data_IF_523616622699
#
_entry.id   IF_523616622699
#
_cell.length_a   1.000
_cell.length_b   1.000
_cell.length_c   1.000
_cell.angle_alpha   90.00
_cell.angle_beta   90.00
_cell.angle_gamma   90.00
#
_symmetry.space_group_name_H-M   'P 1'
#
loop_
_entity.id
_entity.type
_entity.pdbx_description
1 polymer ?
#
# COMPACT_ATOMS: atom_id res chain seq x y z
N UNK A 1 0.30 45.84 23.80
CA UNK A 1 -0.22 45.47 25.14
C UNK A 1 -1.67 44.81 24.86
N UNK A 2 -1.94 43.64 24.52
CA UNK A 2 -3.13 42.97 25.14
C UNK A 2 -2.29 41.70 25.46
N UNK A 3 -3.12 41.09 26.57
CA UNK A 3 -2.58 39.85 27.49
C UNK A 3 -3.08 38.66 26.56
N UNK A 4 -2.63 37.52 26.57
CA UNK A 4 -2.99 35.97 25.94
C UNK A 4 -3.24 35.44 27.88
N UNK A 5 -4.09 35.51 28.02
CA UNK A 5 -4.07 34.27 29.21
C UNK A 5 -4.14 33.00 28.46
N UNK A 6 -3.12 31.71 29.09
CA UNK A 6 -3.09 30.78 28.54
C UNK A 6 -3.95 29.92 29.61
N UNK A 7 -5.03 29.72 29.69
CA UNK A 7 -5.85 28.92 30.41
C UNK A 7 -5.70 27.14 30.09
N UNK A 8 -4.66 26.64 30.81
CA UNK A 8 -4.85 24.77 30.84
C UNK A 8 -5.95 23.76 30.81
N UNK A 9 -5.95 23.14 30.12
CA UNK A 9 -6.57 21.60 30.74
C UNK A 9 -8.24 21.70 30.25
N UNK A 10 -8.54 20.89 29.01
CA UNK A 10 -9.69 20.05 29.24
C UNK A 10 -10.66 19.35 27.99
N UNK A 11 -10.51 18.22 27.45
CA UNK A 11 -11.61 17.78 26.55
C UNK A 11 -11.42 17.66 24.79
N UNK A 12 -11.22 16.52 24.21
CA UNK A 12 -11.34 16.16 23.10
C UNK A 12 -12.18 16.51 22.36
N UNK A 13 -11.95 17.88 21.54
CA UNK A 13 -12.28 18.22 20.45
C UNK A 13 -12.31 16.98 19.32
N UNK A 14 -13.49 16.20 19.19
CA UNK A 14 -13.46 14.97 17.97
C UNK A 14 -13.17 15.91 16.85
N UNK A 15 -12.20 15.89 16.14
CA UNK A 15 -12.32 16.95 14.79
C UNK A 15 -13.04 16.25 13.93
N UNK A 16 -14.10 17.03 13.12
CA UNK A 16 -15.10 16.59 12.44
C UNK A 16 -14.17 16.48 11.20
N UNK A 17 -13.35 15.58 10.85
CA UNK A 17 -12.49 14.62 10.00
C UNK A 17 -13.09 15.37 8.44
N UNK A 18 -12.63 16.67 8.19
CA UNK A 18 -12.48 16.94 6.93
C UNK A 18 -11.74 15.58 5.93
N UNK A 19 -12.44 14.90 4.62
CA UNK A 19 -11.41 14.12 3.93
C UNK A 19 -10.57 14.70 3.46
N UNK A 20 -9.14 14.36 3.88
CA UNK A 20 -7.82 14.88 3.09
C UNK A 20 -8.00 13.85 2.27
N UNK A 21 -8.50 13.86 1.33
CA UNK A 21 -8.23 13.21 0.06
C UNK A 21 -8.29 14.43 -0.79
N UNK A 22 -7.13 15.10 -0.73
CA UNK A 22 -6.42 16.09 -1.42
C UNK A 22 -4.98 15.36 -1.99
N UNK A 23 -4.93 14.60 -2.75
CA UNK A 23 -3.41 14.30 -2.97
C UNK A 23 -3.25 14.42 -4.51
N UNK A 24 -2.88 15.60 -4.19
CA UNK A 24 -1.92 16.19 -5.82
C UNK A 24 -1.57 15.08 -6.27
N UNK A 25 -2.25 14.51 -7.71
CA UNK A 25 -2.11 13.81 -8.69
C UNK A 25 -1.19 14.29 -9.84
N UNK A 26 0.22 14.17 -9.31
CA UNK A 26 1.15 14.58 -10.50
C UNK A 26 2.13 13.25 -11.08
N UNK A 27 1.53 12.64 -12.33
CA UNK A 27 1.82 12.63 -13.81
C UNK A 27 2.56 11.18 -13.21
N UNK A 28 1.90 9.98 -13.75
CA UNK A 28 2.52 8.91 -14.89
C UNK A 28 1.36 8.55 -15.01
N UNK A 29 1.01 8.58 -15.98
CA UNK A 29 -0.48 8.17 -17.07
C UNK A 29 0.37 6.69 -17.05
N UNK A 30 0.19 5.26 -16.37
CA UNK A 30 -0.25 4.24 -16.51
C UNK A 30 -1.51 3.79 -16.38
N UNK A 31 -2.16 2.48 -16.90
CA UNK A 31 -3.25 2.00 -17.17
C UNK A 31 -3.04 1.89 -15.20
N UNK A 32 -4.55 2.17 -14.29
CA UNK A 32 -5.10 1.29 -13.04
C UNK A 32 -4.74 -0.13 -13.32
N UNK A 33 -5.36 -0.56 -13.86
CA UNK A 33 -5.29 -2.09 -14.58
C UNK A 33 -3.82 -2.77 -14.35
N UNK A 34 -2.70 -1.93 -15.43
CA UNK A 34 -1.80 -2.03 -15.74
C UNK A 34 -0.79 -2.07 -14.13
N UNK A 35 -0.64 -1.15 -13.29
CA UNK A 35 0.11 -1.44 -12.58
C UNK A 35 -0.06 -2.55 -11.44
N UNK A 36 -1.47 -2.65 -11.03
CA UNK A 36 -2.11 -3.92 -10.52
C UNK A 36 -1.35 -5.36 -11.33
N UNK A 37 -1.99 -5.31 -12.41
CA UNK A 37 -1.17 -6.34 -13.20
C UNK A 37 0.04 -7.00 -12.97
N UNK A 38 1.03 -5.75 -13.26
CA UNK A 38 2.66 -5.57 -12.93
C UNK A 38 2.75 -6.33 -10.85
N UNK A 39 2.43 -5.40 -10.76
CA UNK A 39 2.16 -5.90 -9.03
C UNK A 39 2.05 -7.06 -8.20
N UNK A 40 0.82 -7.64 -8.90
CA UNK A 40 0.52 -8.99 -8.78
C UNK A 40 1.71 -10.02 -8.89
N UNK A 41 2.06 -9.74 -10.63
CA UNK A 41 3.15 -10.56 -11.21
C UNK A 41 4.70 -10.82 -10.51
N UNK A 42 4.92 -9.54 -10.42
CA UNK A 42 6.39 -9.67 -9.36
C UNK A 42 6.10 -9.89 -8.00
N UNK A 43 4.94 -9.99 -7.46
CA UNK A 43 5.20 -11.32 -5.70
C UNK A 43 4.74 -12.48 -6.40
N UNK A 44 4.32 -12.91 -7.08
CA UNK A 44 4.15 -13.97 -7.86
C UNK A 44 5.27 -14.36 -8.41
N UNK A 45 6.28 -13.85 -9.02
CA UNK A 45 7.23 -14.42 -8.94
C UNK A 45 8.37 -14.77 -8.14
N UNK A 46 8.32 -13.55 -7.10
CA UNK A 46 9.10 -13.55 -5.49
C UNK A 46 8.46 -14.84 -5.06
N UNK A 47 7.68 -15.05 -4.96
CA UNK A 47 6.68 -16.53 -4.47
C UNK A 47 7.28 -17.59 -4.72
N UNK A 48 7.56 -17.50 -6.35
CA UNK A 48 7.72 -19.35 -7.07
C UNK A 48 9.12 -18.79 -6.85
N UNK A 49 10.06 -18.14 -6.72
CA UNK A 49 11.59 -17.94 -6.44
C UNK A 49 12.09 -18.57 -5.03
N UNK A 50 10.98 -17.63 -3.85
CA UNK A 50 11.26 -18.60 -2.50
C UNK A 50 10.39 -19.84 -2.42
N UNK A 51 9.57 -20.65 -3.47
CA UNK A 51 9.49 -22.16 -3.61
C UNK A 51 10.75 -22.36 -3.61
N UNK A 52 11.51 -22.53 -5.02
CA UNK A 52 12.79 -22.96 -4.75
C UNK A 52 13.31 -23.12 -3.47
N UNK A 53 13.30 -22.50 -2.45
CA UNK A 53 14.39 -22.24 -1.00
C UNK A 53 13.41 -23.40 -0.14
N UNK A 54 14.11 -24.25 -0.21
CA UNK A 54 13.59 -25.23 1.45
C UNK A 54 13.20 -24.85 2.63
N UNK A 55 14.27 -23.67 2.73
CA UNK A 55 14.36 -22.97 4.09
C UNK A 55 12.68 -22.46 4.13
N UNK A 56 12.46 -21.68 3.44
CA UNK A 56 10.93 -21.05 3.16
C UNK A 56 9.69 -21.59 3.09
N UNK A 57 9.47 -22.64 2.62
CA UNK A 57 8.21 -23.47 2.33
C UNK A 57 7.22 -23.72 3.20
N UNK A 58 7.70 -23.83 4.92
CA UNK A 58 6.40 -23.24 5.74
C UNK A 58 6.04 -21.87 5.83
N UNK A 59 6.71 -20.70 5.75
CA UNK A 59 6.47 -19.74 5.11
C UNK A 59 5.84 -18.91 3.98
N UNK A 60 6.09 -20.07 3.08
CA UNK A 60 5.54 -19.46 1.87
C UNK A 60 3.95 -19.65 1.45
N UNK A 61 2.98 -20.96 2.46
CA UNK A 61 2.01 -21.19 2.20
C UNK A 61 1.21 -20.00 3.04
N UNK A 62 1.64 -19.25 4.06
CA UNK A 62 1.14 -18.42 4.70
C UNK A 62 1.14 -17.13 4.00
N UNK A 63 2.64 -16.46 3.42
CA UNK A 63 2.57 -15.14 1.85
C UNK A 63 1.30 -15.73 0.83
N UNK A 64 1.51 -16.29 0.26
CA UNK A 64 0.60 -16.66 -0.70
C UNK A 64 -1.01 -16.77 -0.42
N UNK A 65 -1.11 -17.28 0.73
CA UNK A 65 -2.86 -16.71 1.46
C UNK A 65 -3.14 -15.52 1.60
N UNK A 66 -1.84 -15.07 2.46
CA UNK A 66 -2.19 -13.56 2.65
C UNK A 66 -2.62 -12.51 1.16
N UNK A 67 -1.30 -13.11 0.36
CA UNK A 67 -1.29 -12.48 -0.92
C UNK A 67 -2.67 -12.31 -1.97
N UNK A 68 -3.07 -13.61 -2.01
CA UNK A 68 -4.57 -13.60 -2.88
C UNK A 68 -5.55 -13.17 -1.84
N UNK A 69 -5.54 -13.25 -0.65
CA UNK A 69 -6.75 -12.78 0.25
C UNK A 69 -6.42 -10.97 -0.60
N UNK A 70 -5.53 -10.39 0.03
CA UNK A 70 -5.15 -9.09 -0.43
C UNK A 70 -5.67 -8.47 -1.65
N UNK A 71 -5.15 -9.55 -2.76
CA UNK A 71 -5.77 -9.61 -4.35
C UNK A 71 -7.05 -9.54 -4.56
N UNK A 72 -7.80 -10.11 -3.71
CA UNK A 72 -9.32 -10.54 -4.09
C UNK A 72 -9.90 -8.70 -3.81
N UNK A 73 -9.39 -8.65 -2.09
CA UNK A 73 -9.62 -7.22 -1.21
C UNK A 73 -9.63 -5.72 -2.39
N UNK A 74 -8.32 -5.63 -3.04
CA UNK A 74 -7.74 -5.09 -4.25
C UNK A 74 -8.81 -5.23 -5.66
N UNK A 75 -9.08 -6.13 -5.89
CA UNK A 75 -10.01 -5.90 -6.98
C UNK A 75 -11.40 -6.27 -6.19
N UNK A 76 -11.92 -5.97 -5.28
CA UNK A 76 -12.97 -5.49 -4.65
C UNK A 76 -13.27 -3.76 -4.37
N UNK A 77 -12.09 -3.14 -4.23
CA UNK A 77 -12.12 -1.84 -4.67
C UNK A 77 -12.35 -0.79 -5.34
N UNK A 78 -12.67 0.20 -5.17
CA UNK A 78 -13.03 1.42 -6.13
C UNK A 78 -11.55 1.46 -7.33
N UNK A 79 -11.76 2.21 -8.49
CA UNK A 79 -11.14 1.44 -9.71
C UNK A 79 -9.85 2.72 -9.41
N UNK A 80 -10.05 3.90 -8.50
CA UNK A 80 -9.01 4.99 -8.24
C UNK A 80 -8.08 4.32 -7.27
N UNK A 81 -8.71 3.66 -6.46
CA UNK A 81 -8.24 3.05 -4.55
C UNK A 81 -7.28 2.01 -5.35
N UNK A 82 -8.09 1.42 -6.42
CA UNK A 82 -7.15 -0.14 -7.34
C UNK A 82 -5.64 0.43 -7.47
N UNK A 83 -5.54 1.58 -8.25
CA UNK A 83 -4.60 2.83 -8.58
C UNK A 83 -3.64 2.83 -7.98
N UNK A 84 -4.33 3.66 -7.13
CA UNK A 84 -2.94 3.74 -6.19
C UNK A 84 -2.61 2.49 -4.85
N UNK A 85 -3.10 2.00 -4.81
CA UNK A 85 -2.73 0.35 -3.93
C UNK A 85 -1.40 -0.07 -4.79
N UNK A 86 -1.92 -0.54 -5.90
CA UNK A 86 -0.98 -1.07 -6.74
C UNK A 86 0.11 -0.14 -7.16
N UNK A 87 0.13 1.03 -7.37
CA UNK A 87 1.60 1.85 -7.28
C UNK A 87 2.18 2.26 -6.35
N UNK A 88 1.60 2.22 -4.99
CA UNK A 88 2.76 2.15 -4.18
C UNK A 88 2.95 0.76 -3.72
N UNK A 89 2.19 -0.23 -3.91
CA UNK A 89 2.60 -1.56 -3.73
C UNK A 89 3.80 -1.85 -4.42
N UNK A 90 3.96 -1.56 -5.54
CA UNK A 90 4.68 -1.50 -6.87
C UNK A 90 6.14 -0.83 -7.00
N UNK A 91 6.02 0.53 -6.11
CA UNK A 91 7.17 1.30 -5.68
C UNK A 91 7.40 0.70 -4.25
N UNK A 92 7.12 0.09 -3.61
CA UNK A 92 7.47 -0.42 -2.46
C UNK A 92 8.57 -1.71 -2.90
N UNK A 93 7.76 -2.40 -3.92
CA UNK A 93 8.59 -3.85 -4.25
C UNK A 93 9.35 -3.90 -4.43
N UNK A 94 9.78 -2.71 -5.70
CA UNK A 94 10.98 -2.30 -6.21
C UNK A 94 12.08 -1.43 -5.88
N UNK A 95 11.39 -0.90 -4.89
CA UNK A 95 12.13 -0.28 -3.64
C UNK A 95 13.20 -1.04 -3.02
N UNK A 96 12.53 -2.14 -2.95
CA UNK A 96 13.22 -3.11 -1.84
C UNK A 96 14.38 -4.11 -2.63
N UNK A 97 13.64 -4.17 -4.18
CA UNK A 97 14.93 -4.97 -4.86
C UNK A 97 16.03 -4.00 -5.35
N UNK A 98 16.01 -2.80 -5.15
CA UNK A 98 17.00 -1.74 -5.68
C UNK A 98 18.06 -1.85 -4.25
N UNK A 99 17.61 -2.54 -3.02
CA UNK A 99 18.42 -2.48 -1.75
C UNK A 99 19.47 -3.54 -2.04
N UNK A 100 18.75 -4.90 -2.36
CA UNK A 100 19.80 -6.02 -1.95
C UNK A 100 21.12 -6.09 -3.45
N UNK A 101 21.29 -4.91 -3.88
CA UNK A 101 22.43 -5.30 -4.90
C UNK A 101 23.36 -4.89 -4.52
#
# INVERSE_FOLDING_TARGET
>A
MKRFLIGTIGIMSFFLGEPLFAIQQSGHFHSPIQQCVKFFQEIEDLITEAEKQPSTHMQLGVIRNKFEQGKKEILEMGEELQAKSCEIGLEKLLGHKNTDM
#
